data_IF_475470114195
#
_entry.id   IF_475470114195
#
_cell.length_a   1.000
_cell.length_b   1.000
_cell.length_c   1.000
_cell.angle_alpha   90.00
_cell.angle_beta   90.00
_cell.angle_gamma   90.00
#
_symmetry.space_group_name_H-M   'P 1'
#
loop_
_entity.id
_entity.type
_entity.pdbx_description
1 polymer ?
#
# COMPACT_ATOMS: atom_id res chain seq x y z
N UNK A 1 -10.93 -13.98 18.21
CA UNK A 1 -10.90 -13.69 19.75
C UNK A 1 -11.43 -12.64 19.81
N UNK A 2 -12.00 -12.66 21.35
CA UNK A 2 -12.54 -10.97 21.66
C UNK A 2 -12.34 -10.02 20.99
N UNK A 3 -10.97 -9.92 21.20
CA UNK A 3 -10.15 -8.52 20.53
C UNK A 3 -10.39 -8.20 19.15
N UNK A 4 -10.18 -9.09 18.20
CA UNK A 4 -9.96 -8.96 17.03
C UNK A 4 -11.80 -9.27 16.06
N UNK A 5 -12.75 -9.22 17.50
CA UNK A 5 -13.52 -9.05 16.97
C UNK A 5 -14.35 -7.54 17.26
N UNK A 6 -14.00 -7.09 18.67
CA UNK A 6 -13.90 -5.70 19.00
C UNK A 6 -13.57 -4.95 17.96
N UNK A 7 -12.25 -5.14 17.51
CA UNK A 7 -11.68 -4.45 16.31
C UNK A 7 -12.34 -4.38 15.23
N UNK A 8 -12.96 -5.22 14.57
CA UNK A 8 -13.87 -5.42 13.25
C UNK A 8 -15.05 -4.89 13.53
N UNK A 9 -15.60 -4.86 14.82
CA UNK A 9 -17.01 -4.32 14.97
C UNK A 9 -16.47 -2.18 14.89
N UNK A 10 -15.33 -2.18 15.46
CA UNK A 10 -15.22 -0.84 15.95
C UNK A 10 -15.15 -0.54 14.46
N UNK A 11 -14.19 -1.03 13.19
CA UNK A 11 -14.29 -0.74 11.83
C UNK A 11 -15.00 -0.41 11.05
N UNK A 12 -15.90 -1.66 11.42
CA UNK A 12 -17.55 -1.59 10.67
C UNK A 12 -18.12 -0.31 10.93
N UNK A 13 -18.10 -0.05 12.82
CA UNK A 13 -18.99 0.98 13.00
C UNK A 13 -18.66 2.60 12.59
N UNK A 14 -17.17 2.51 12.46
CA UNK A 14 -16.45 3.79 12.03
C UNK A 14 -16.88 3.53 10.43
N UNK A 15 -16.45 2.43 9.28
CA UNK A 15 -17.17 3.02 8.44
C UNK A 15 -18.85 3.18 7.94
N UNK A 16 -19.40 3.02 9.02
CA UNK A 16 -21.39 2.98 8.74
C UNK A 16 -21.06 4.67 9.08
N UNK A 17 -20.52 4.89 9.82
CA UNK A 17 -20.45 6.49 10.83
C UNK A 17 -19.90 7.24 9.53
N UNK A 18 -18.32 7.07 8.65
CA UNK A 18 -17.93 8.05 7.78
C UNK A 18 -19.36 7.72 6.62
N UNK A 19 -19.97 6.95 6.25
CA UNK A 19 -20.50 6.74 4.84
C UNK A 19 -22.26 7.72 5.45
N UNK A 20 -22.34 7.58 6.65
CA UNK A 20 -23.58 8.01 7.09
C UNK A 20 -23.44 10.02 6.93
N UNK A 21 -22.19 10.17 7.52
CA UNK A 21 -22.04 11.91 7.35
C UNK A 21 -21.22 12.16 5.83
N UNK A 22 -21.23 11.20 5.19
CA UNK A 22 -21.39 11.98 3.61
C UNK A 22 -22.48 11.69 2.81
N UNK A 23 -23.72 11.79 3.74
CA UNK A 23 -25.00 11.72 2.53
C UNK A 23 -25.48 13.19 2.50
N UNK A 24 -25.71 13.58 1.12
CA UNK A 24 -26.28 14.78 0.71
C UNK A 24 -27.52 15.45 1.77
N UNK A 25 -28.24 14.69 2.24
CA UNK A 25 -29.75 14.49 3.25
C UNK A 25 -29.04 15.30 4.27
N UNK A 26 -27.89 14.69 5.15
CA UNK A 26 -27.49 14.77 6.50
C UNK A 26 -27.70 16.15 6.75
N UNK A 27 -28.38 16.24 8.21
CA UNK A 27 -28.86 17.47 8.83
C UNK A 27 -27.21 18.80 9.06
N UNK A 28 -27.86 19.60 9.09
CA UNK A 28 -26.26 20.55 9.21
C UNK A 28 -25.50 20.32 10.23
N UNK A 29 -25.98 20.25 11.70
CA UNK A 29 -25.09 20.07 12.95
C UNK A 29 -24.61 18.60 12.76
N UNK A 30 -24.89 18.21 11.79
CA UNK A 30 -23.69 16.37 11.58
C UNK A 30 -23.07 16.68 10.62
N UNK A 31 -22.74 17.64 9.72
CA UNK A 31 -22.45 18.17 8.68
C UNK A 31 -21.07 18.79 9.69
N UNK A 32 -21.61 19.58 10.34
CA UNK A 32 -20.34 20.29 11.35
C UNK A 32 -19.60 19.13 12.25
N UNK A 33 -20.44 18.40 12.84
CA UNK A 33 -19.35 17.00 13.74
C UNK A 33 -18.40 16.49 12.68
N UNK A 34 -18.99 16.17 11.60
CA UNK A 34 -18.18 16.01 10.34
C UNK A 34 -16.54 16.69 9.84
N UNK A 35 -16.79 18.26 10.06
CA UNK A 35 -15.55 18.83 10.24
C UNK A 35 -15.28 18.37 11.15
N UNK A 36 -15.31 18.70 12.41
CA UNK A 36 -14.53 18.56 13.48
C UNK A 36 -13.84 16.90 13.47
N UNK A 37 -14.37 15.64 12.94
CA UNK A 37 -14.15 13.90 12.82
C UNK A 37 -12.96 14.49 11.85
N UNK A 38 -13.08 15.12 10.60
CA UNK A 38 -12.37 15.04 9.67
C UNK A 38 -11.58 16.25 10.18
N UNK A 39 -10.94 17.37 10.65
CA UNK A 39 -10.38 18.02 11.51
C UNK A 39 -8.72 17.34 12.45
N UNK A 40 -10.06 16.36 13.28
CA UNK A 40 -9.11 15.70 14.89
C UNK A 40 -8.74 14.60 13.64
N UNK A 41 -9.40 12.93 12.76
CA UNK A 41 -8.71 12.28 12.25
C UNK A 41 -7.70 12.79 11.37
N UNK A 42 -7.67 14.02 10.51
CA UNK A 42 -7.14 14.55 9.62
C UNK A 42 -5.74 15.35 10.48
N UNK A 43 -5.54 15.85 11.61
CA UNK A 43 -5.18 16.39 12.54
C UNK A 43 -4.16 14.79 13.18
N UNK A 44 -4.60 13.79 13.32
CA UNK A 44 -3.80 12.44 13.49
C UNK A 44 -3.24 11.90 12.24
N UNK A 45 -3.39 12.00 11.18
CA UNK A 45 -2.66 12.12 9.95
C UNK A 45 -1.89 13.47 10.02
N UNK A 46 -0.56 12.93 10.18
CA UNK A 46 0.09 13.96 9.75
C UNK A 46 0.19 14.40 8.44
N UNK A 47 -0.37 15.94 7.99
CA UNK A 47 -0.49 16.84 7.55
C UNK A 47 0.66 16.48 6.65
N UNK A 48 1.22 15.77 5.49
CA UNK A 48 2.43 15.82 4.65
C UNK A 48 2.67 16.86 4.09
N UNK A 49 1.47 17.58 4.06
CA UNK A 49 2.08 19.12 3.25
C UNK A 49 3.17 19.41 3.99
N UNK A 50 3.77 19.48 5.43
CA UNK A 50 4.92 19.78 6.16
C UNK A 50 6.08 18.79 6.23
N UNK A 51 5.52 17.55 5.88
CA UNK A 51 6.62 16.38 5.36
C UNK A 51 7.38 16.30 4.50
N UNK A 52 6.96 17.26 3.53
CA UNK A 52 7.86 17.29 2.21
C UNK A 52 9.49 18.00 2.32
N UNK A 53 9.77 17.33 2.56
CA UNK A 53 11.51 17.96 3.08
C UNK A 53 11.12 18.92 1.78
N UNK A 54 11.77 20.35 1.79
CA UNK A 54 12.29 21.09 0.84
C UNK A 54 13.83 20.71 0.93
N UNK A 55 13.56 20.31 -0.77
CA UNK A 55 14.38 19.35 -1.67
C UNK A 55 15.63 18.33 -1.20
N UNK A 56 14.61 16.99 -0.17
CA UNK A 56 15.46 16.08 0.34
C UNK A 56 16.75 15.91 -0.08
N UNK A 57 18.42 15.85 0.01
CA UNK A 57 19.53 15.71 -0.28
C UNK A 57 19.42 14.38 -1.49
N UNK A 58 20.31 14.62 -2.17
CA UNK A 58 20.71 13.59 -3.09
C UNK A 58 21.58 12.64 -2.32
N UNK A 59 21.62 11.33 -2.11
CA UNK A 59 22.12 10.23 -1.62
C UNK A 59 22.07 9.57 -2.52
N UNK A 60 23.63 8.65 -1.81
CA UNK A 60 23.75 8.00 -2.68
C UNK A 60 23.00 6.22 -3.11
N UNK A 61 23.39 5.56 -4.34
CA UNK A 61 22.23 4.87 -4.33
C UNK A 61 22.82 3.43 -4.11
N UNK A 62 22.31 3.16 -3.02
CA UNK A 62 22.25 1.64 -2.34
C UNK A 62 22.54 0.77 -3.40
N UNK A 63 23.17 -0.04 -3.46
CA UNK A 63 23.91 -1.15 -4.07
C UNK A 63 22.74 -1.48 -4.68
N UNK A 64 21.44 -2.42 -4.02
CA UNK A 64 20.17 -2.96 -4.82
C UNK A 64 19.76 -2.31 -6.20
N UNK A 65 19.69 -0.55 -5.85
CA UNK A 65 19.04 0.09 -6.65
C UNK A 65 20.27 0.15 -7.84
N UNK A 66 21.42 -0.34 -8.12
CA UNK A 66 22.28 0.17 -8.82
C UNK A 66 21.99 -0.77 -10.45
N UNK A 67 21.59 -1.27 -10.30
CA UNK A 67 21.09 -2.10 -11.26
C UNK A 67 19.49 -1.56 -12.39
N UNK A 68 18.85 -0.50 -11.22
CA UNK A 68 17.82 0.25 -11.48
C UNK A 68 17.89 1.04 -12.57
N UNK A 69 18.99 2.00 -12.37
CA UNK A 69 19.57 3.76 -12.16
C UNK A 69 20.96 3.39 -12.65
N UNK A 70 21.33 4.18 -13.77
CA UNK A 70 22.81 4.39 -13.75
C UNK A 70 23.18 5.63 -12.97
N UNK A 71 22.34 6.06 -12.32
CA UNK A 71 22.63 7.44 -11.70
C UNK A 71 24.13 7.06 -10.01
N UNK A 72 24.71 7.76 -10.16
CA UNK A 72 25.12 7.74 -8.79
C UNK A 72 24.38 7.92 -7.63
N UNK A 73 23.96 9.28 -7.75
CA UNK A 73 22.53 9.63 -6.51
C UNK A 73 21.37 10.11 -6.91
N UNK A 74 20.45 9.56 -5.75
CA UNK A 74 19.03 9.55 -6.22
C UNK A 74 18.43 10.49 -4.78
N UNK A 75 17.45 10.83 -5.21
CA UNK A 75 16.96 11.60 -3.84
C UNK A 75 16.05 10.61 -3.09
N UNK A 76 15.79 9.93 -2.44
CA UNK A 76 15.21 8.89 -1.78
C UNK A 76 14.17 9.44 -0.43
N UNK A 77 12.92 9.07 -0.99
CA UNK A 77 11.82 9.27 0.04
C UNK A 77 11.54 8.25 1.06
N UNK A 78 10.88 8.86 2.07
CA UNK A 78 10.18 7.86 2.91
C UNK A 78 8.76 7.45 2.41
N UNK A 79 8.26 8.00 2.51
CA UNK A 79 6.66 8.22 1.46
C UNK A 79 6.54 9.02 0.55
N UNK A 80 5.34 8.79 -0.19
CA UNK A 80 4.93 9.35 -0.95
C UNK A 80 3.22 9.79 -1.12
N UNK A 81 3.15 10.75 -1.53
CA UNK A 81 1.26 11.04 -2.15
C UNK A 81 1.16 10.66 -3.49
N UNK A 82 0.46 9.82 -3.89
CA UNK A 82 -0.29 10.38 -5.08
C UNK A 82 -1.80 9.96 -5.34
N UNK A 83 -2.85 10.90 -5.57
CA UNK A 83 -4.09 10.62 -5.78
C UNK A 83 -4.92 10.59 -4.57
N UNK A 84 -3.95 11.00 -3.32
CA UNK A 84 -4.67 10.90 -1.97
C UNK A 84 -4.48 9.88 -1.21
N UNK A 85 -3.07 9.01 -2.05
CA UNK A 85 -3.02 7.78 -1.65
C UNK A 85 -1.72 7.77 -0.83
N UNK A 86 -1.44 7.38 0.45
CA UNK A 86 0.15 7.20 1.15
C UNK A 86 0.49 5.80 0.71
N UNK A 87 1.90 5.99 -0.03
CA UNK A 87 2.69 4.91 0.04
C UNK A 87 3.75 5.20 0.50
N UNK A 88 4.36 4.22 1.42
CA UNK A 88 5.58 4.05 1.95
C UNK A 88 6.81 3.41 2.02
N UNK A 89 8.28 3.36 1.57
CA UNK A 89 8.74 2.51 2.29
C UNK A 89 8.69 1.00 3.34
N UNK A 90 8.61 0.11 3.10
CA UNK A 90 8.60 -0.98 3.81
C UNK A 90 9.51 -0.57 4.97
N UNK A 91 10.51 -0.54 5.31
CA UNK A 91 11.29 0.25 6.25
C UNK A 91 10.56 1.43 7.23
N UNK A 92 9.79 1.49 6.52
CA UNK A 92 9.28 2.83 7.40
C UNK A 92 8.05 2.72 8.23
N UNK A 93 7.06 2.03 6.67
CA UNK A 93 5.84 1.73 7.63
C UNK A 93 5.18 0.29 6.30
N UNK A 94 5.53 -0.65 7.33
CA UNK A 94 5.18 -1.97 6.54
C UNK A 94 3.45 -2.08 6.08
N UNK A 95 2.42 -1.61 6.27
CA UNK A 95 0.99 -1.68 5.58
C UNK A 95 1.06 -1.06 4.34
N UNK A 96 1.84 0.30 4.41
CA UNK A 96 1.70 1.30 3.57
C UNK A 96 2.94 0.83 2.20
N UNK A 97 3.35 0.11 2.85
CA UNK A 97 4.17 -0.23 1.67
C UNK A 97 4.02 -1.72 0.93
N UNK A 98 2.94 -2.49 1.29
CA UNK A 98 2.67 -3.70 0.76
C UNK A 98 1.40 -3.29 -0.25
N UNK A 99 1.42 -3.88 -1.55
CA UNK A 99 0.96 -3.72 -3.46
C UNK A 99 0.01 -4.56 -3.83
N UNK A 100 -0.84 -3.98 -4.43
CA UNK A 100 -0.89 -4.68 -5.66
C UNK A 100 -0.41 -3.90 -7.24
N UNK A 101 0.24 -4.75 -8.14
CA UNK A 101 0.79 -3.76 -9.45
C UNK A 101 0.58 -4.64 -10.73
N UNK A 102 0.86 -3.83 -11.59
CA UNK A 102 0.82 -4.20 -12.93
C UNK A 102 2.41 -4.15 -13.45
N UNK A 103 3.09 -5.79 -13.79
CA UNK A 103 4.14 -5.48 -13.72
C UNK A 103 4.36 -5.13 -15.60
N UNK A 104 5.66 -4.42 -15.40
CA UNK A 104 6.13 -3.69 -16.43
C UNK A 104 4.77 -2.81 -17.12
N UNK A 105 3.87 -2.11 -16.13
CA UNK A 105 2.84 -1.47 -16.42
C UNK A 105 1.96 -2.37 -17.12
N UNK A 106 2.08 -3.68 -17.72
CA UNK A 106 0.68 -4.03 -18.83
C UNK A 106 -0.32 -4.82 -17.74
N UNK A 107 -1.33 -3.95 -18.28
CA UNK A 107 -2.27 -4.24 -17.62
C UNK A 107 -3.56 -5.41 -18.45
N UNK A 108 -2.40 -5.96 -19.24
CA UNK A 108 -2.69 -7.40 -20.23
C UNK A 108 -2.47 -8.70 -19.16
N UNK A 109 -1.43 -8.52 -18.46
CA UNK A 109 -1.37 -9.27 -16.83
C UNK A 109 -2.13 -9.10 -15.41
N UNK A 110 -2.62 -9.93 -14.82
CA UNK A 110 -2.67 -10.44 -13.74
C UNK A 110 -2.09 -8.98 -12.66
N UNK A 111 -2.60 -7.80 -11.96
CA UNK A 111 -1.44 -7.55 -10.73
C UNK A 111 -1.06 -8.64 -10.17
N UNK A 112 -0.26 -8.22 -9.49
CA UNK A 112 0.86 -9.26 -8.33
C UNK A 112 1.31 -8.53 -7.55
N UNK A 113 1.27 -8.94 -5.82
CA UNK A 113 1.43 -8.64 -5.01
C UNK A 113 3.30 -8.31 -4.83
N UNK A 114 3.71 -7.35 -4.51
CA UNK A 114 4.65 -6.63 -4.05
C UNK A 114 4.59 -5.89 -2.88
N UNK A 115 6.20 -5.46 -2.62
CA UNK A 115 6.84 -4.85 -1.40
C UNK A 115 7.35 -3.60 -1.91
N UNK A 116 6.94 -2.17 -1.63
CA UNK A 116 7.80 -1.23 -2.12
C UNK A 116 9.39 -1.06 -0.90
N UNK A 117 10.30 -1.79 -1.66
CA UNK A 117 11.96 -1.14 -0.74
C UNK A 117 12.38 0.08 -0.97
N UNK A 118 11.84 0.92 -1.42
CA UNK A 118 12.76 2.32 -2.15
C UNK A 118 11.64 3.52 -2.68
N UNK A 119 11.28 4.36 -2.49
CA UNK A 119 10.72 5.59 -3.07
C UNK A 119 12.04 6.36 -3.73
N UNK A 120 12.15 6.90 -4.69
CA UNK A 120 13.14 7.83 -5.31
C UNK A 120 12.90 8.62 -6.33
N UNK A 121 13.44 9.93 -6.99
CA UNK A 121 12.88 10.54 -7.64
C UNK A 121 14.11 10.51 -9.04
N UNK A 122 13.91 9.81 -10.05
CA UNK A 122 14.28 9.70 -11.71
C UNK A 122 14.15 10.52 -12.03
N UNK A 123 14.88 11.14 -13.00
CA UNK A 123 14.32 12.31 -14.19
C UNK A 123 12.96 13.15 -13.52
N UNK A 124 13.11 13.48 -12.56
CA UNK A 124 11.97 14.44 -12.18
C UNK A 124 10.55 13.53 -11.83
N UNK A 125 10.48 12.09 -11.47
CA UNK A 125 9.36 11.58 -11.55
C UNK A 125 9.89 10.51 -10.40
N UNK A 126 8.70 10.67 -9.67
CA UNK A 126 8.37 9.63 -8.53
C UNK A 126 8.27 7.95 -8.38
N UNK A 127 8.95 7.07 -8.22
CA UNK A 127 9.33 5.65 -8.82
C UNK A 127 9.58 4.91 -7.47
N UNK A 128 8.88 3.77 -7.89
CA UNK A 128 9.13 2.57 -6.66
C UNK A 128 9.65 1.62 -7.02
N UNK A 129 11.06 1.47 -5.84
CA UNK A 129 11.65 -0.02 -6.46
C UNK A 129 10.81 -0.98 -5.76
N UNK A 130 10.52 -1.92 -6.09
CA UNK A 130 9.28 -3.16 -5.44
C UNK A 130 10.15 -4.30 -5.56
N UNK A 131 9.70 -5.03 -4.75
CA UNK A 131 10.51 -6.34 -4.43
C UNK A 131 9.02 -7.22 -4.41
N UNK A 132 8.90 -8.27 -5.57
CA UNK A 132 7.77 -8.77 -5.70
C UNK A 132 7.67 -10.08 -4.67
N UNK A 133 6.56 -10.63 -4.30
CA UNK A 133 5.99 -11.61 -3.72
C UNK A 133 5.93 -12.86 -4.49
N UNK A 134 6.73 -14.11 -3.98
CA UNK A 134 6.58 -15.08 -5.26
C UNK A 134 5.40 -15.83 -4.97
N UNK A 135 4.80 -16.67 -5.73
CA UNK A 135 3.46 -17.47 -6.39
C UNK A 135 3.97 -18.66 -5.24
N UNK A 136 3.11 -19.33 -4.68
CA UNK A 136 3.00 -20.72 -4.05
C UNK A 136 3.64 -21.31 -5.56
N UNK A 137 4.20 -22.58 -4.84
CA UNK A 137 4.82 -23.78 -5.33
C UNK A 137 3.52 -24.47 -5.73
N UNK A 138 3.51 -25.36 -7.23
CA UNK A 138 2.50 -25.98 -7.78
C UNK A 138 1.63 -26.62 -6.86
N UNK A 139 2.55 -27.25 -6.12
CA UNK A 139 2.09 -28.06 -4.91
C UNK A 139 0.92 -27.69 -4.03
N UNK A 140 0.98 -26.82 -3.72
CA UNK A 140 0.18 -26.03 -2.95
C UNK A 140 -0.96 -25.58 -3.39
N UNK A 141 -2.31 -26.29 -2.66
CA UNK A 141 -3.78 -25.63 -2.50
C UNK A 141 -4.23 -23.91 -2.18
N UNK A 142 -4.74 -23.25 -3.19
CA UNK A 142 -5.14 -22.07 -2.36
C UNK A 142 -6.44 -22.23 -1.56
N UNK A 143 -6.62 -22.55 -0.41
CA UNK A 143 -8.13 -22.58 0.38
C UNK A 143 -8.77 -21.25 -0.21
N UNK A 144 -8.68 -20.14 -0.35
CA UNK A 144 -9.59 -18.97 -1.06
C UNK A 144 -9.95 -19.30 -2.55
N UNK A 145 -9.64 -20.13 -3.47
CA UNK A 145 -9.88 -19.91 -4.45
C UNK A 145 -11.61 -19.94 -4.69
N UNK A 146 -12.24 -20.96 -3.36
CA UNK A 146 -13.39 -21.67 -3.43
C UNK A 146 -14.47 -20.41 -3.28
N UNK A 147 -13.72 -19.07 -2.33
CA UNK A 147 -14.67 -17.70 -1.65
C UNK A 147 -14.39 -17.25 -3.22
N UNK A 148 -15.50 -16.58 -4.31
CA UNK A 148 -15.21 -16.05 -5.02
C UNK A 148 -15.55 -14.41 -5.13
N UNK A 149 -16.13 -14.09 -3.70
CA UNK A 149 -16.38 -12.81 -2.96
C UNK A 149 -15.55 -12.40 -1.94
N UNK A 150 -14.18 -12.82 -2.32
CA UNK A 150 -13.07 -12.78 -0.71
C UNK A 150 -11.95 -12.72 -1.58
N UNK A 151 -11.04 -11.83 -2.28
CA UNK A 151 -10.12 -12.01 -3.41
C UNK A 151 -9.17 -12.78 -2.38
N UNK A 152 -8.94 -13.19 -1.39
CA UNK A 152 -7.51 -13.55 -0.77
C UNK A 152 -6.94 -14.54 -1.72
N UNK A 153 -5.43 -14.43 -1.70
CA UNK A 153 -5.08 -15.56 -2.48
C UNK A 153 -3.56 -16.05 -1.29
N UNK A 154 -3.33 -17.02 -1.38
CA UNK A 154 -2.08 -17.66 -0.87
C UNK A 154 -1.16 -16.93 -1.50
N UNK A 155 -0.31 -17.15 -1.58
CA UNK A 155 1.46 -16.67 -1.66
C UNK A 155 2.37 -17.07 -0.78
N UNK A 156 3.59 -17.51 -1.26
CA UNK A 156 5.23 -17.92 -0.71
C UNK A 156 5.25 -16.84 0.14
N UNK A 157 5.92 -17.39 1.40
CA UNK A 157 6.94 -16.08 2.55
C UNK A 157 8.00 -15.43 1.43
N UNK A 158 8.85 -16.17 0.62
CA UNK A 158 9.42 -15.43 0.01
C UNK A 158 9.64 -14.24 -1.33
N UNK A 159 10.46 -13.63 -1.03
CA UNK A 159 10.25 -12.43 -1.95
C UNK A 159 11.29 -12.75 -3.04
N UNK A 160 11.13 -11.95 -4.24
CA UNK A 160 11.83 -12.14 -5.64
C UNK A 160 13.33 -11.56 -5.22
N UNK A 161 14.45 -11.75 -5.79
CA UNK A 161 15.83 -11.31 -5.75
C UNK A 161 15.98 -10.09 -6.22
N UNK A 162 15.27 -9.87 -7.56
CA UNK A 162 15.01 -8.95 -8.16
C UNK A 162 14.44 -7.51 -7.94
N UNK A 163 14.58 -6.15 -8.03
CA UNK A 163 13.62 -5.17 -7.41
C UNK A 163 13.53 -5.01 -9.13
N UNK A 164 11.95 -4.03 -9.22
CA UNK A 164 11.18 -3.72 -10.29
C UNK A 164 11.15 -1.98 -10.22
N UNK A 165 11.39 -1.37 -11.09
CA UNK A 165 10.84 -0.18 -11.24
C UNK A 165 9.87 -0.19 -11.30
N UNK A 166 8.85 0.24 -10.48
CA UNK A 166 7.15 0.50 -10.80
C UNK A 166 6.74 2.03 -10.67
N UNK A 167 5.92 2.63 -11.74
CA UNK A 167 5.30 3.73 -11.48
C UNK A 167 4.00 4.00 -10.42
N UNK A 168 4.34 4.84 -9.97
CA UNK A 168 2.95 4.93 -8.95
C UNK A 168 1.62 4.92 -10.50
N UNK A 169 0.92 4.91 -11.30
CA UNK A 169 0.12 4.49 -12.07
C UNK A 169 0.02 2.61 -12.10
N UNK A 170 0.97 2.64 -12.27
CA UNK A 170 0.94 0.94 -12.49
C UNK A 170 0.27 0.05 -11.10
N UNK A 171 0.67 0.93 -9.97
CA UNK A 171 -0.02 0.41 -8.99
C UNK A 171 -1.71 0.24 -8.65
N UNK A 172 -2.06 -0.91 -8.91
CA UNK A 172 -3.72 -0.89 -8.51
C UNK A 172 -3.90 -0.75 -7.22
N UNK A 173 -3.53 -1.09 -6.23
CA UNK A 173 -3.94 -0.78 -4.66
C UNK A 173 -3.31 -1.27 -3.69
N UNK A 174 -3.50 -0.92 -2.24
CA UNK A 174 -2.75 -1.38 -1.25
C UNK A 174 -3.38 -2.92 -0.80
N UNK A 175 -2.21 -3.89 -0.74
CA UNK A 175 -2.75 -5.28 0.06
C UNK A 175 -2.36 -5.23 1.52
N UNK A 176 -3.12 -6.31 2.09
CA UNK A 176 -3.01 -6.76 3.49
C UNK A 176 -2.54 -7.97 3.17
N UNK A 177 -1.32 -8.20 4.26
CA UNK A 177 -0.27 -9.53 4.43
C UNK A 177 -0.38 -10.06 5.31
N UNK A 178 -0.85 -11.39 5.33
CA UNK A 178 -1.17 -11.98 6.56
C UNK A 178 -0.09 -13.53 6.56
N UNK A 179 0.49 -13.25 7.77
CA UNK A 179 1.54 -14.61 7.74
C UNK A 179 0.48 -15.66 8.50
N UNK A 180 0.09 -16.39 7.56
CA UNK A 180 -0.36 -17.98 7.24
C UNK A 180 0.27 -19.07 7.99
N UNK A 181 1.78 -19.15 8.01
CA UNK A 181 2.59 -20.56 8.27
C UNK A 181 4.11 -19.56 8.09
N UNK A 182 4.99 -20.58 8.20
CA UNK A 182 6.55 -20.17 7.87
C UNK A 182 6.55 -19.75 6.66
N UNK A 183 6.02 -20.58 5.77
CA UNK A 183 6.57 -21.03 4.40
C UNK A 183 4.72 -20.02 3.64
N UNK A 184 4.33 -19.51 3.97
CA UNK A 184 2.78 -18.74 3.40
C UNK A 184 1.91 -18.04 4.06
N UNK A 185 2.40 -16.58 3.05
CA UNK A 185 1.40 -15.32 3.44
C UNK A 185 -0.16 -15.35 3.03
N UNK A 186 -1.07 -15.03 3.76
CA UNK A 186 -2.45 -14.35 2.45
C UNK A 186 -2.49 -12.96 2.21
N UNK A 187 -2.33 -12.71 0.96
CA UNK A 187 -2.40 -11.50 0.17
C UNK A 187 -3.75 -10.71 0.39
N UNK A 188 -4.87 -10.00 0.59
CA UNK A 188 -5.56 -9.73 -0.23
C UNK A 188 -5.71 -7.93 -0.62
N UNK A 189 -6.02 -8.01 -1.76
CA UNK A 189 -6.14 -6.59 -2.40
C UNK A 189 -6.95 -6.06 -1.51
N UNK A 190 -6.70 -4.78 -1.11
CA UNK A 190 -7.76 -3.27 -0.11
C UNK A 190 -8.21 -2.33 -1.23
N UNK A 191 -8.95 -3.14 -2.22
CA UNK A 191 -9.99 -2.07 -2.99
C UNK A 191 -10.98 -1.16 -2.00
N UNK A 192 -10.75 -0.17 -2.36
CA UNK A 192 -11.36 1.15 -2.01
C UNK A 192 -12.80 0.57 -2.51
N UNK A 193 -13.84 0.99 -1.55
CA UNK A 193 -15.85 0.07 -2.22
C UNK A 193 -16.10 1.36 -1.98
#
# INVERSE_FOLDING_TARGET
GELEQTVLDSFIQGSKLRHWLGRPDSPAAIKECKLLFDKYISNSEVSISEFVPKRAPKQAVPTELRLLTSRKHLVLHACTNFGGTIFSRHSSHQGNSSIMFYPGGSQSRPPIPGCIKYIFEDNGHTELAVQQQLPVGADAIDAFQHYPYFPACLYSVALGEDLEVVRLEWVMCHCARWNFSEKHVIILPLLQV
#
